data_IF_822867980370
#
_entry.id   IF_822867980370
#
_cell.length_a   1.000
_cell.length_b   1.000
_cell.length_c   1.000
_cell.angle_alpha   90.00
_cell.angle_beta   90.00
_cell.angle_gamma   90.00
#
_symmetry.space_group_name_H-M   'P 1'
#
loop_
_entity.id
_entity.type
_entity.pdbx_description
1 polymer ?
#
# COMPACT_ATOMS: atom_id res chain seq x y z
N UNK A 1 0.31 15.72 4.52
CA UNK A 1 1.52 14.97 4.25
C UNK A 1 1.44 14.30 2.70
N UNK A 2 0.64 12.97 2.33
CA UNK A 2 0.23 13.01 1.09
C UNK A 2 -0.03 14.26 0.32
N UNK A 3 -0.74 15.21 0.74
CA UNK A 3 -0.87 16.71 0.27
C UNK A 3 0.47 17.29 -0.22
N UNK A 4 1.55 16.93 0.03
CA UNK A 4 2.52 17.20 -0.12
C UNK A 4 3.23 16.57 -0.61
N UNK A 5 3.31 15.36 -1.28
CA UNK A 5 4.12 14.80 -2.20
C UNK A 5 2.97 14.81 -3.33
N UNK A 6 1.99 15.13 -3.22
CA UNK A 6 0.73 15.18 -4.46
C UNK A 6 0.77 16.77 -5.24
N UNK A 7 1.22 17.53 -4.68
CA UNK A 7 1.93 19.02 -4.76
C UNK A 7 2.93 18.65 -5.52
N UNK A 8 4.10 17.93 -5.09
CA UNK A 8 5.45 17.85 -5.59
C UNK A 8 5.46 16.91 -6.72
N UNK A 9 4.77 15.96 -6.77
CA UNK A 9 4.36 14.97 -8.00
C UNK A 9 3.74 15.04 -8.93
N UNK A 10 3.08 16.88 -8.51
CA UNK A 10 1.78 17.10 -9.54
C UNK A 10 0.39 15.97 -9.52
N UNK A 11 0.48 14.98 -9.08
CA UNK A 11 -0.56 14.25 -9.00
C UNK A 11 -1.37 13.28 -8.45
N UNK A 12 -2.02 13.35 -7.48
CA UNK A 12 -2.18 12.29 -6.48
C UNK A 12 -2.30 10.82 -6.64
N UNK A 13 -3.14 10.78 -8.04
CA UNK A 13 -3.15 9.13 -8.62
C UNK A 13 -1.71 8.67 -8.53
N UNK A 14 -0.93 9.39 -9.40
CA UNK A 14 0.83 8.82 -9.25
C UNK A 14 1.41 8.68 -8.01
N UNK A 15 1.28 9.59 -6.80
CA UNK A 15 1.38 9.33 -5.63
C UNK A 15 1.23 7.89 -4.88
N UNK A 16 -0.59 7.70 -5.06
CA UNK A 16 -0.67 6.55 -4.47
C UNK A 16 -0.64 5.31 -4.72
N UNK A 17 -0.46 5.32 -6.60
CA UNK A 17 -0.37 3.94 -7.07
C UNK A 17 1.10 4.01 -7.10
N UNK A 18 2.27 4.54 -7.17
CA UNK A 18 3.44 4.65 -6.75
C UNK A 18 3.92 3.89 -4.93
N UNK A 19 2.83 4.18 -4.06
CA UNK A 19 2.81 3.99 -3.24
C UNK A 19 2.35 2.19 -2.92
N UNK A 20 1.49 1.82 -3.91
CA UNK A 20 1.13 0.50 -4.17
C UNK A 20 2.05 -0.43 -4.57
N UNK A 21 2.90 -0.06 -5.33
CA UNK A 21 3.91 -0.85 -6.07
C UNK A 21 4.99 -1.14 -5.17
N UNK A 22 5.62 0.16 -4.48
CA UNK A 22 6.77 0.09 -3.85
C UNK A 22 7.16 -0.39 -2.56
N UNK A 23 5.59 -0.41 -1.70
CA UNK A 23 5.07 -1.15 -0.41
C UNK A 23 4.97 -2.69 -0.98
N UNK A 24 4.32 -3.66 -1.78
CA UNK A 24 4.17 -4.40 -2.03
C UNK A 24 4.88 -5.06 -3.62
N UNK A 25 6.01 -4.97 -3.47
CA UNK A 25 6.95 -5.05 -4.49
C UNK A 25 6.91 -6.44 -5.36
N UNK A 26 6.88 -7.51 -4.80
CA UNK A 26 6.69 -8.69 -5.38
C UNK A 26 5.00 -9.09 -6.17
N UNK A 27 4.34 -8.17 -6.00
CA UNK A 27 2.68 -8.61 -5.86
C UNK A 27 2.65 -8.05 -7.46
N UNK A 28 1.25 -8.93 -8.13
CA UNK A 28 1.54 -8.13 -9.40
C UNK A 28 -0.57 -7.73 -9.01
N UNK A 29 -0.78 -6.64 -9.79
CA UNK A 29 -1.77 -6.24 -10.47
C UNK A 29 -2.43 -5.91 -11.32
N UNK A 30 -4.10 -6.16 -11.53
CA UNK A 30 -4.29 -5.61 -12.59
C UNK A 30 -4.86 -4.36 -12.32
N UNK A 31 -5.35 -3.42 -13.41
CA UNK A 31 -5.65 -2.10 -13.29
C UNK A 31 -6.84 -1.89 -12.76
N UNK A 32 -7.97 -2.91 -12.70
CA UNK A 32 -9.27 -3.31 -11.42
C UNK A 32 -8.45 -3.37 -10.03
N UNK A 33 -7.40 -3.77 -9.77
CA UNK A 33 -7.33 -3.90 -8.67
C UNK A 33 -6.11 -2.83 -7.87
N UNK A 34 -5.96 -2.32 -9.04
CA UNK A 34 -5.01 -0.49 -9.30
C UNK A 34 -5.78 0.22 -8.60
N UNK A 35 -7.32 0.05 -9.59
CA UNK A 35 -7.93 1.22 -9.43
C UNK A 35 -8.55 1.53 -8.16
N UNK A 36 -8.81 -0.09 -7.28
CA UNK A 36 -9.62 -0.68 -6.32
C UNK A 36 -8.56 0.21 -5.25
N UNK A 37 -7.79 -0.79 -5.11
CA UNK A 37 -6.39 -0.32 -3.51
C UNK A 37 -5.55 0.92 -3.65
N UNK A 38 -5.61 1.59 -5.07
CA UNK A 38 -5.10 2.70 -4.98
C UNK A 38 -6.43 4.38 -4.58
N UNK A 39 -7.65 3.80 -4.75
CA UNK A 39 -8.84 4.99 -4.98
C UNK A 39 -8.29 5.81 -5.54
N UNK A 40 -8.67 5.46 -6.66
CA UNK A 40 -8.23 6.44 -7.91
C UNK A 40 -9.07 6.12 -9.06
N UNK A 41 -9.62 7.35 -9.78
CA UNK A 41 -10.52 7.05 -11.09
C UNK A 41 -9.67 6.00 -12.12
N UNK A 42 -10.97 5.83 -12.75
CA UNK A 42 -10.16 4.79 -13.76
C UNK A 42 -9.34 5.37 -15.22
N UNK A 43 -9.91 6.58 -15.42
CA UNK A 43 -9.06 7.75 -16.51
C UNK A 43 -6.81 7.87 -15.78
N UNK A 44 -7.43 8.21 -14.51
CA UNK A 44 -5.93 8.88 -14.03
C UNK A 44 -5.14 7.66 -13.59
N UNK A 45 -6.04 6.55 -13.04
CA UNK A 45 -5.02 5.20 -13.10
C UNK A 45 -4.11 4.68 -14.43
N UNK A 46 -5.17 4.82 -15.69
CA UNK A 46 -4.53 4.16 -16.86
C UNK A 46 -3.48 5.13 -17.46
N UNK A 47 -3.82 6.30 -17.23
CA UNK A 47 -2.60 7.53 -17.83
C UNK A 47 -1.26 7.73 -16.78
N UNK A 48 -1.78 7.11 -15.54
CA UNK A 48 -0.11 7.57 -14.64
C UNK A 48 0.60 5.95 -14.30
N UNK A 49 0.14 5.09 -14.70
CA UNK A 49 0.12 3.58 -15.09
C UNK A 49 1.21 3.71 -16.12
N UNK A 50 0.87 4.02 -17.45
CA UNK A 50 1.57 4.31 -18.51
C UNK A 50 2.69 5.19 -18.68
N UNK A 51 2.36 6.47 -17.33
CA UNK A 51 3.49 7.36 -17.54
C UNK A 51 4.82 5.85 -16.51
N UNK A 52 4.19 5.13 -15.48
CA UNK A 52 5.51 4.59 -14.83
C UNK A 52 5.71 3.71 -15.71
N UNK A 53 5.30 2.97 -16.51
CA UNK A 53 5.75 1.90 -17.36
C UNK A 53 6.89 2.74 -17.83
N UNK A 54 6.79 3.64 -18.33
CA UNK A 54 7.28 4.53 -19.42
C UNK A 54 8.65 5.28 -18.72
N UNK A 55 8.80 5.29 -18.02
CA UNK A 55 9.80 5.59 -16.52
C UNK A 55 10.69 4.59 -16.47
N UNK A 56 10.36 3.63 -16.36
CA UNK A 56 10.56 1.90 -16.38
C UNK A 56 10.54 1.27 -14.98
N UNK A 57 9.71 2.20 -14.35
CA UNK A 57 9.49 1.87 -12.34
C UNK A 57 8.60 0.94 -12.36
N UNK A 58 7.47 0.01 -13.50
CA UNK A 58 6.25 -0.54 -13.71
C UNK A 58 7.01 -1.53 -14.71
N UNK A 59 6.67 -2.87 -14.93
CA UNK A 59 7.10 -4.20 -15.80
C UNK A 59 5.32 -4.55 -15.68
N UNK A 60 5.31 -4.99 -17.26
CA UNK A 60 3.59 -5.37 -17.60
C UNK A 60 3.92 -6.82 -17.52
N UNK A 61 3.29 -7.39 -16.82
CA UNK A 61 2.82 -9.19 -16.43
C UNK A 61 1.78 -9.89 -16.49
N UNK A 62 2.03 -11.17 -16.76
CA UNK A 62 0.87 -11.83 -16.81
C UNK A 62 0.59 -12.67 -15.92
N UNK A 63 -0.45 -12.81 -14.99
CA UNK A 63 -0.70 -13.44 -14.15
C UNK A 63 -1.95 -14.66 -14.34
N UNK A 64 -2.64 -15.75 -13.44
CA UNK A 64 -3.56 -16.10 -13.17
C UNK A 64 -4.15 -15.47 -11.97
N UNK A 65 -5.75 -14.98 -12.17
CA UNK A 65 -6.42 -14.80 -11.65
C UNK A 65 -8.03 -15.60 -11.70
N UNK A 66 -8.38 -15.62 -10.00
CA UNK A 66 -9.27 -16.72 -10.46
C UNK A 66 -10.84 -15.80 -10.96
N UNK A 67 -11.98 -15.85 -11.13
CA UNK A 67 -12.95 -15.28 -11.66
C UNK A 67 -14.21 -15.76 -10.88
N UNK A 68 -15.24 -15.75 -10.09
CA UNK A 68 -15.79 -16.83 -9.57
C UNK A 68 -17.98 -16.01 -10.41
N UNK A 69 -18.02 -16.90 -11.41
CA UNK A 69 -18.89 -17.11 -12.54
C UNK A 69 -20.24 -17.69 -11.73
N UNK A 70 -21.03 -16.54 -11.80
CA UNK A 70 -22.99 -16.70 -11.32
C UNK A 70 -23.05 -17.00 -10.04
N UNK A 71 -24.45 -17.10 -9.69
CA UNK A 71 -24.24 -17.41 -8.26
C UNK A 71 -24.08 -18.72 -7.85
N UNK A 72 -23.22 -19.48 -8.64
CA UNK A 72 -23.26 -20.97 -8.09
C UNK A 72 -21.58 -21.32 -7.73
N UNK A 73 -20.63 -19.88 -7.93
CA UNK A 73 -19.74 -20.28 -7.64
C UNK A 73 -18.42 -21.09 -7.96
N UNK A 74 -18.39 -21.36 -9.36
CA UNK A 74 -18.18 -22.14 -10.07
C UNK A 74 -16.39 -21.06 -9.99
N UNK A 75 -15.32 -21.35 -9.97
CA UNK A 75 -14.17 -20.49 -9.77
C UNK A 75 -13.34 -20.48 -11.32
N UNK A 76 -13.37 -20.30 -12.06
CA UNK A 76 -12.48 -20.14 -13.33
C UNK A 76 -11.51 -19.36 -13.73
N UNK A 77 -9.78 -19.84 -13.62
CA UNK A 77 -8.95 -19.45 -13.33
C UNK A 77 -8.77 -19.04 -14.89
N UNK A 78 -8.09 -17.72 -15.18
CA UNK A 78 -8.37 -16.99 -16.18
C UNK A 78 -6.84 -16.54 -16.22
N UNK A 79 -5.53 -16.19 -17.34
CA UNK A 79 -4.94 -15.53 -17.15
C UNK A 79 -5.18 -14.14 -17.92
N UNK A 80 -4.40 -12.72 -17.23
CA UNK A 80 -4.61 -11.72 -17.11
C UNK A 80 -4.01 -10.84 -17.04
N UNK A 81 -3.52 -10.20 -17.67
CA UNK A 81 -2.63 -8.69 -17.91
C UNK A 81 -2.59 -7.87 -16.81
N UNK A 82 -1.48 -7.60 -16.42
CA UNK A 82 -1.39 -6.71 -15.27
C UNK A 82 0.08 -5.81 -15.02
N UNK A 83 0.56 -5.35 -14.01
CA UNK A 83 1.80 -4.92 -13.70
C UNK A 83 2.36 -5.13 -12.32
N UNK A 84 3.77 -5.27 -12.25
CA UNK A 84 4.55 -5.05 -11.17
C UNK A 84 5.72 -4.12 -10.88
N UNK A 85 6.03 -3.98 -9.96
CA UNK A 85 7.17 -3.17 -9.56
C UNK A 85 8.13 -3.89 -10.49
N UNK A 86 9.04 -2.88 -10.96
CA UNK A 86 10.57 -3.21 -11.47
C UNK A 86 11.91 -2.52 -10.28
N UNK A 87 11.67 -3.73 -9.93
CA UNK A 87 13.06 -3.89 -8.57
C UNK A 87 14.35 -3.81 -9.29
N UNK A 88 14.60 -3.37 -10.28
CA UNK A 88 15.77 -2.94 -11.04
C UNK A 88 15.48 -2.03 -11.12
N UNK A 89 14.74 -0.90 -10.98
CA UNK A 89 14.21 0.74 -11.28
C UNK A 89 15.28 1.20 -10.47
N UNK A 90 16.33 2.15 -11.08
CA UNK A 90 16.94 3.30 -10.31
C UNK A 90 17.34 4.24 -9.08
N UNK A 91 15.92 4.12 -9.19
CA UNK A 91 15.33 5.28 -8.54
C UNK A 91 14.72 4.72 -6.76
N UNK A 92 14.22 3.67 -7.13
CA UNK A 92 13.73 2.94 -6.16
C UNK A 92 13.57 2.86 -4.81
N UNK A 93 15.12 2.58 -4.54
CA UNK A 93 15.39 2.80 -3.31
C UNK A 93 15.10 4.38 -2.41
N UNK A 94 15.39 5.57 -3.02
CA UNK A 94 15.36 6.98 -2.66
C UNK A 94 13.96 7.60 -2.80
N UNK A 95 12.78 6.00 -3.66
CA UNK A 95 11.38 6.51 -3.92
C UNK A 95 10.55 5.90 -2.44
N UNK A 96 11.76 5.27 -2.20
CA UNK A 96 10.83 4.12 -1.14
C UNK A 96 11.27 5.22 0.23
N UNK A 97 12.24 5.75 0.42
CA UNK A 97 12.18 6.28 1.41
C UNK A 97 11.61 7.80 1.85
N UNK A 98 11.53 8.20 0.57
CA UNK A 98 10.47 9.48 0.13
C UNK A 98 8.89 8.69 0.77
N UNK A 99 8.47 7.74 0.42
CA UNK A 99 7.25 7.57 0.36
C UNK A 99 6.94 6.75 1.82
N UNK A 100 8.33 6.56 2.07
CA UNK A 100 7.55 5.55 3.36
C UNK A 100 7.98 6.50 4.60
N UNK A 101 8.52 8.03 4.33
CA UNK A 101 8.62 8.36 5.87
C UNK A 101 6.81 8.75 6.59
N UNK A 102 6.98 8.53 7.71
CA UNK A 102 6.03 8.53 8.69
C UNK A 102 6.46 9.74 9.12
N UNK A 103 5.15 10.49 9.37
CA UNK A 103 5.48 11.84 10.40
C UNK A 103 5.35 11.52 11.68
N UNK A 104 5.80 12.00 12.47
CA UNK A 104 5.40 12.53 14.02
C UNK A 104 3.96 12.74 14.01
N UNK A 105 3.16 12.99 13.26
CA UNK A 105 1.86 13.58 13.14
C UNK A 105 0.77 12.00 12.65
N UNK A 106 1.46 11.03 11.93
CA UNK A 106 0.81 9.78 12.00
C UNK A 106 1.02 8.83 12.94
N UNK A 107 2.16 8.71 14.16
CA UNK A 107 2.25 8.28 15.04
C UNK A 107 1.56 8.61 16.18
N UNK A 108 0.84 10.14 16.29
CA UNK A 108 -0.27 10.43 17.36
C UNK A 108 -1.11 10.39 17.15
N UNK A 109 -1.19 10.03 15.52
CA UNK A 109 -2.84 9.29 15.29
C UNK A 109 -3.14 7.41 15.27
N UNK A 110 -1.54 6.78 15.31
CA UNK A 110 -2.20 5.66 15.85
C UNK A 110 -2.35 5.98 17.09
N UNK A 111 -1.55 6.42 17.89
CA UNK A 111 -1.40 6.49 19.54
C UNK A 111 -3.30 7.28 20.16
N UNK A 112 -3.80 7.78 19.12
CA UNK A 112 -4.99 8.12 19.73
C UNK A 112 -6.25 6.98 18.63
N UNK A 113 -5.94 6.36 17.96
CA UNK A 113 -6.51 5.63 17.46
C UNK A 113 -6.48 3.79 19.06
N UNK A 114 -5.61 4.06 19.26
CA UNK A 114 -4.76 2.50 20.45
C UNK A 114 -5.60 3.15 21.67
N UNK A 115 -5.44 4.15 22.10
CA UNK A 115 -5.92 4.70 23.55
C UNK A 115 -7.47 4.32 23.30
N UNK A 116 -8.49 4.31 22.28
CA UNK A 116 -9.67 4.17 22.47
C UNK A 116 -10.12 2.67 22.78
N UNK A 117 -8.93 2.18 22.73
CA UNK A 117 -8.95 0.18 22.98
C UNK A 117 -8.85 -0.04 24.99
N UNK A 118 -8.48 0.48 24.96
CA UNK A 118 -8.03 0.79 26.49
C UNK A 118 -6.80 1.52 27.42
N UNK A 119 -6.59 0.84 28.47
CA UNK A 119 -5.43 1.95 29.11
C UNK A 119 -3.98 1.25 28.77
N UNK A 120 -3.25 2.38 27.90
CA UNK A 120 -2.11 1.69 27.47
C UNK A 120 -1.20 2.24 28.44
N UNK A 121 -0.16 1.06 28.55
CA UNK A 121 0.99 1.36 29.30
C UNK A 121 2.18 1.41 28.73
N UNK A 122 2.45 1.01 27.46
CA UNK A 122 3.38 0.83 26.14
C UNK A 122 2.82 0.71 25.50
N UNK A 123 3.42 1.40 23.99
CA UNK A 123 3.36 0.93 23.05
C UNK A 123 4.85 1.23 22.20
N UNK A 124 4.99 0.33 21.17
CA UNK A 124 6.47 0.12 20.50
C UNK A 124 5.82 0.14 18.91
N UNK A 125 6.15 1.26 18.51
CA UNK A 125 6.21 1.01 16.91
C UNK A 125 7.88 0.71 16.36
N UNK A 126 7.51 -0.76 15.67
CA UNK A 126 8.56 -1.51 14.99
C UNK A 126 8.15 -1.28 13.27
N UNK A 127 8.91 -2.06 12.73
CA UNK A 127 8.99 -2.47 11.13
C UNK A 127 8.88 -1.15 10.51
N UNK A 128 8.03 -1.97 9.92
CA UNK A 128 7.09 -1.42 8.37
C UNK A 128 7.38 0.26 8.99
N UNK A 129 6.65 0.98 10.36
CA UNK A 129 6.44 2.09 10.54
C UNK A 129 8.10 2.63 11.04
N UNK A 130 8.86 2.45 10.97
CA UNK A 130 9.95 3.15 11.25
C UNK A 130 11.39 2.38 10.18
N UNK A 131 10.25 2.34 8.91
CA UNK A 131 11.29 1.66 7.64
C UNK A 131 12.34 0.63 7.89
N UNK A 132 11.76 -0.45 8.91
CA UNK A 132 12.91 -1.48 8.98
C UNK A 132 11.59 -2.89 8.33
N UNK A 133 12.02 -2.93 7.36
CA UNK A 133 11.24 -4.18 5.89
C UNK A 133 11.44 -5.74 6.66
N UNK A 134 12.48 -5.84 7.09
CA UNK A 134 12.80 -7.33 7.79
C UNK A 134 12.18 -7.48 8.89
N UNK A 135 11.90 -6.78 9.93
CA UNK A 135 11.53 -6.95 11.10
C UNK A 135 9.84 -7.72 11.03
N UNK A 136 9.71 -8.96 12.42
CA UNK A 136 8.69 -9.75 11.82
C UNK A 136 7.48 -9.15 12.61
N UNK A 137 7.50 -7.88 13.45
CA UNK A 137 7.09 -7.06 14.54
C UNK A 137 6.59 -5.25 13.83
N UNK A 138 5.13 -5.02 13.47
CA UNK A 138 5.47 -3.58 13.24
C UNK A 138 4.95 -3.11 14.47
N UNK A 139 4.13 -3.28 15.48
CA UNK A 139 3.50 -2.51 16.16
C UNK A 139 3.49 -3.75 17.77
N UNK A 140 3.48 -3.24 18.72
CA UNK A 140 3.97 -3.89 20.05
C UNK A 140 2.72 -3.14 21.19
N UNK A 141 1.83 -3.59 21.62
CA UNK A 141 1.29 -2.85 22.42
C UNK A 141 0.65 -3.20 23.60
N UNK A 142 1.21 -3.03 24.76
CA UNK A 142 1.23 -3.37 26.67
C UNK A 142 -0.12 -1.97 27.04
N UNK A 143 -1.18 -2.63 27.57
CA UNK A 143 -2.63 -2.27 28.54
C UNK A 143 -2.93 -2.93 29.17
N UNK A 144 -3.93 -2.36 29.81
CA UNK A 144 -4.85 -3.33 30.56
C UNK A 144 -5.88 -2.86 30.37
N UNK A 145 -6.91 -3.95 30.63
CA UNK A 145 -8.75 -4.11 29.86
C UNK A 145 -8.72 -3.43 28.56
N UNK A 146 -7.45 -3.71 27.42
CA UNK A 146 -7.92 -4.05 26.18
C UNK A 146 -9.09 -4.64 25.47
N UNK A 147 -10.00 -3.93 24.63
CA UNK A 147 -10.58 -4.76 23.91
C UNK A 147 -10.40 -5.41 22.59
N UNK A 148 -10.15 -6.27 22.43
CA UNK A 148 -9.60 -7.19 21.14
C UNK A 148 -10.58 -6.71 19.97
N UNK A 149 -11.50 -6.56 20.02
CA UNK A 149 -12.70 -6.53 18.92
C UNK A 149 -12.62 -5.28 18.12
N UNK A 150 -11.73 -4.15 18.63
CA UNK A 150 -11.98 -2.66 17.80
C UNK A 150 -10.48 -2.64 17.54
N UNK A 151 -9.74 -3.58 16.86
CA UNK A 151 -8.48 -3.71 16.52
C UNK A 151 -8.68 -3.89 14.87
N UNK A 152 -9.55 -4.95 14.46
CA UNK A 152 -10.15 -5.56 13.60
C UNK A 152 -10.80 -4.21 12.90
N UNK A 153 -10.17 -3.30 11.96
CA UNK A 153 -10.80 -2.02 11.32
C UNK A 153 -10.31 -1.90 9.87
#
# INVERSE_FOLDING_TARGET
MIEVLEKLFGSNAKVKIMRLFVFNPTDNFDINQIIERSKVTPTAARQEITNLEKIGMLKKRSFFKDFALGRNKKVERRRVSGWVLDETFEYLEPLRNLLAHVSPERNKEILKKLSRVGKLKLVIISGFFIQNWDSRVDLLVVGDNLRKGTLDT
#
